data_IF_385279377750
#
_entry.id   IF_385279377750
#
_cell.length_a   1.000
_cell.length_b   1.000
_cell.length_c   1.000
_cell.angle_alpha   90.00
_cell.angle_beta   90.00
_cell.angle_gamma   90.00
#
_symmetry.space_group_name_H-M   'P 1'
#
loop_
_entity.id
_entity.type
_entity.pdbx_description
1 polymer ?
#
# COMPACT_ATOMS: atom_id res chain seq x y z
N UNK A 1 -33.78 24.98 -28.13
CA UNK A 1 -34.80 24.37 -28.30
C UNK A 1 -34.74 23.39 -29.63
N UNK A 2 -35.26 22.08 -29.59
CA UNK A 2 -35.32 21.00 -30.78
C UNK A 2 -34.13 20.26 -30.09
N UNK A 3 -35.10 18.73 -29.55
CA UNK A 3 -35.16 17.36 -29.71
C UNK A 3 -35.40 17.24 -31.20
N UNK A 4 -34.51 16.07 -31.68
CA UNK A 4 -34.55 14.74 -31.56
C UNK A 4 -33.60 13.82 -32.08
N UNK A 5 -33.54 12.16 -31.71
CA UNK A 5 -34.25 11.46 -31.48
C UNK A 5 -33.61 10.07 -31.14
N UNK A 6 -34.27 9.24 -30.34
CA UNK A 6 -33.72 7.72 -30.22
C UNK A 6 -33.89 6.81 -31.39
N UNK A 7 -32.55 5.90 -31.42
CA UNK A 7 -32.35 5.22 -32.66
C UNK A 7 -33.20 3.97 -32.53
N UNK A 8 -34.21 3.04 -33.75
CA UNK A 8 -35.17 1.97 -33.41
C UNK A 8 -35.26 0.78 -32.53
N UNK A 9 -36.06 0.33 -32.14
CA UNK A 9 -35.96 -0.79 -31.28
C UNK A 9 -36.51 -2.13 -32.41
N UNK A 10 -35.83 -2.82 -32.81
CA UNK A 10 -36.62 -3.76 -33.61
C UNK A 10 -37.38 -4.98 -32.99
N UNK A 11 -38.85 -5.26 -33.65
CA UNK A 11 -39.23 -6.27 -33.34
C UNK A 11 -39.10 -7.43 -34.21
N UNK A 12 -38.99 -8.50 -33.19
CA UNK A 12 -39.07 -9.82 -33.28
C UNK A 12 -40.24 -10.52 -33.35
N UNK A 13 -40.94 -11.43 -34.63
CA UNK A 13 -42.10 -11.72 -34.84
C UNK A 13 -42.00 -13.89 -34.18
N UNK A 14 -43.08 -13.40 -33.24
CA UNK A 14 -43.12 -15.18 -33.01
C UNK A 14 -43.45 -16.11 -33.91
N UNK A 15 -42.88 -17.04 -34.34
CA UNK A 15 -43.81 -18.10 -34.94
C UNK A 15 -43.31 -19.10 -34.18
N UNK A 16 -43.84 -20.40 -33.98
CA UNK A 16 -43.85 -21.63 -33.05
C UNK A 16 -43.32 -22.76 -34.39
N UNK A 17 -42.41 -23.61 -34.01
CA UNK A 17 -42.03 -24.62 -34.93
C UNK A 17 -41.56 -25.51 -34.02
N UNK A 18 -42.18 -26.62 -33.70
CA UNK A 18 -41.69 -27.66 -32.83
C UNK A 18 -40.58 -28.41 -33.60
N UNK A 19 -39.69 -28.69 -33.20
CA UNK A 19 -38.10 -29.92 -33.94
C UNK A 19 -37.46 -30.05 -32.40
N UNK A 20 -37.69 -31.32 -32.31
CA UNK A 20 -36.93 -31.60 -31.07
C UNK A 20 -36.13 -32.84 -31.95
N UNK A 21 -34.56 -31.98 -31.70
CA UNK A 21 -33.94 -32.52 -31.88
C UNK A 21 -32.97 -33.02 -30.81
N UNK A 22 -32.94 -34.06 -30.23
CA UNK A 22 -32.01 -34.92 -28.99
C UNK A 22 -31.05 -34.90 -29.13
N UNK A 23 -30.33 -33.53 -29.20
CA UNK A 23 -28.58 -33.41 -28.95
C UNK A 23 -28.14 -34.17 -28.06
N UNK A 24 -27.07 -35.11 -27.72
CA UNK A 24 -27.26 -36.08 -27.01
C UNK A 24 -25.71 -35.05 -26.66
N UNK A 25 -25.46 -34.04 -25.76
CA UNK A 25 -24.02 -33.06 -25.27
C UNK A 25 -23.34 -34.51 -23.99
N UNK A 26 -22.36 -35.04 -25.29
CA UNK A 26 -21.49 -35.92 -24.77
C UNK A 26 -20.49 -35.14 -23.71
N UNK A 27 -20.93 -34.87 -21.86
CA UNK A 27 -20.53 -34.39 -21.43
C UNK A 27 -18.75 -34.76 -21.44
N UNK A 28 -18.13 -34.69 -21.79
CA UNK A 28 -16.32 -34.43 -21.56
C UNK A 28 -16.19 -34.19 -19.90
N UNK A 29 -15.86 -35.05 -19.47
CA UNK A 29 -15.63 -34.85 -17.95
C UNK A 29 -14.52 -33.69 -17.47
N UNK A 30 -15.07 -32.41 -17.46
CA UNK A 30 -13.87 -31.50 -17.09
C UNK A 30 -12.75 -32.07 -15.84
N UNK A 31 -11.68 -32.40 -16.71
CA UNK A 31 -10.47 -32.54 -15.64
C UNK A 31 -10.43 -30.92 -14.34
N UNK A 32 -11.16 -31.95 -13.32
CA UNK A 32 -10.79 -31.60 -12.09
C UNK A 32 -9.07 -31.13 -12.48
N UNK A 33 -8.93 -29.98 -12.56
CA UNK A 33 -7.53 -29.36 -12.23
C UNK A 33 -7.22 -29.12 -10.98
N UNK A 34 -6.38 -30.01 -10.49
CA UNK A 34 -5.99 -29.58 -8.81
C UNK A 34 -5.93 -28.49 -8.85
N UNK A 35 -6.95 -27.85 -7.62
CA UNK A 35 -6.02 -26.39 -7.41
C UNK A 35 -5.42 -26.30 -6.56
N UNK A 36 -4.76 -26.94 -5.77
CA UNK A 36 -3.61 -27.53 -5.64
C UNK A 36 -2.02 -26.73 -6.35
N UNK A 37 -1.23 -25.64 -6.11
CA UNK A 37 -0.50 -25.20 -6.93
C UNK A 37 0.73 -26.86 -6.43
N UNK A 38 1.33 -26.62 -7.99
CA UNK A 38 2.56 -27.69 -7.69
C UNK A 38 3.63 -27.92 -6.98
N UNK A 39 3.64 -26.68 -6.32
CA UNK A 39 4.37 -26.18 -5.21
C UNK A 39 4.76 -27.02 -3.63
N UNK A 40 5.74 -27.11 -3.26
CA UNK A 40 5.84 -27.51 -1.99
C UNK A 40 6.92 -26.46 -1.09
N UNK A 41 7.06 -26.20 -0.17
CA UNK A 41 7.40 -24.92 0.94
C UNK A 41 9.18 -26.01 0.45
N UNK A 42 10.13 -25.29 0.36
CA UNK A 42 11.20 -25.27 0.12
C UNK A 42 11.55 -25.80 -1.22
N UNK A 43 10.48 -25.98 -2.31
CA UNK A 43 10.97 -25.73 -3.35
C UNK A 43 11.74 -24.23 -4.17
N UNK A 44 12.93 -24.98 -4.96
CA UNK A 44 13.42 -23.62 -5.19
C UNK A 44 13.06 -23.95 -6.79
N UNK A 45 12.39 -22.56 -7.20
CA UNK A 45 11.99 -22.25 -8.88
C UNK A 45 13.47 -21.36 -9.46
N UNK A 46 14.09 -22.45 -10.27
CA UNK A 46 14.79 -21.51 -10.90
C UNK A 46 14.73 -20.71 -12.77
N UNK A 47 15.44 -20.06 -12.78
CA UNK A 47 15.07 -19.26 -14.26
C UNK A 47 14.68 -20.69 -15.10
N UNK A 48 14.89 -21.33 -15.75
CA UNK A 48 14.31 -22.59 -16.41
C UNK A 48 12.80 -23.14 -16.43
N UNK A 49 12.63 -22.60 -14.75
CA UNK A 49 11.21 -23.21 -14.51
C UNK A 49 10.20 -21.83 -14.15
N UNK A 50 10.75 -21.00 -14.66
CA UNK A 50 9.40 -19.73 -14.38
C UNK A 50 8.49 -19.97 -14.95
N UNK A 51 7.99 -20.68 -16.26
CA UNK A 51 6.69 -21.00 -16.95
C UNK A 51 6.02 -21.37 -15.56
N UNK A 52 6.10 -22.25 -15.03
CA UNK A 52 5.53 -22.35 -13.98
C UNK A 52 4.35 -21.66 -13.14
N UNK A 53 5.29 -19.87 -12.77
CA UNK A 53 4.67 -19.21 -12.17
C UNK A 53 3.81 -18.12 -12.94
N UNK A 54 3.68 -18.78 -14.00
CA UNK A 54 2.39 -17.77 -14.65
C UNK A 54 1.15 -17.89 -14.35
N UNK A 55 0.57 -19.33 -14.14
CA UNK A 55 -0.62 -19.37 -13.69
C UNK A 55 -0.88 -18.28 -12.88
N UNK A 56 0.26 -18.14 -11.65
CA UNK A 56 -0.04 -17.38 -10.50
C UNK A 56 0.00 -15.95 -10.26
N UNK A 57 0.37 -15.50 -11.62
CA UNK A 57 1.44 -14.02 -11.73
C UNK A 57 -0.01 -13.27 -12.36
N UNK A 58 0.04 -11.40 -12.15
CA UNK A 58 -0.92 -10.50 -12.78
C UNK A 58 -0.44 -10.78 -14.26
N UNK A 59 -1.47 -10.59 -15.18
CA UNK A 59 -0.57 -10.65 -16.70
C UNK A 59 0.20 -9.58 -17.47
N UNK A 60 -0.21 -8.49 -17.02
CA UNK A 60 1.29 -7.51 -16.65
C UNK A 60 2.27 -8.07 -16.31
N UNK A 61 2.82 -8.35 -15.19
CA UNK A 61 3.29 -9.04 -14.26
C UNK A 61 4.28 -9.86 -15.16
N UNK A 62 3.78 -10.87 -15.93
CA UNK A 62 4.42 -12.17 -16.89
C UNK A 62 4.98 -11.05 -18.12
N UNK A 63 4.32 -10.38 -18.84
CA UNK A 63 4.42 -9.61 -20.17
C UNK A 63 5.56 -8.83 -19.86
N UNK A 64 6.16 -8.45 -18.56
CA UNK A 64 7.52 -7.62 -18.15
C UNK A 64 8.46 -8.97 -17.73
N UNK A 65 8.08 -9.72 -17.75
CA UNK A 65 8.76 -11.15 -16.59
C UNK A 65 10.70 -11.04 -16.22
N UNK A 66 10.81 -10.65 -17.62
CA UNK A 66 12.67 -10.28 -18.08
C UNK A 66 13.02 -8.86 -17.08
N UNK A 67 12.28 -8.86 -16.44
CA UNK A 67 12.38 -7.25 -15.38
C UNK A 67 12.62 -8.20 -14.00
N UNK A 68 11.91 -9.41 -13.61
CA UNK A 68 11.72 -9.59 -12.38
C UNK A 68 12.68 -10.90 -12.08
N UNK A 69 12.98 -11.38 -13.49
CA UNK A 69 13.29 -13.24 -13.40
C UNK A 69 14.55 -13.03 -13.88
N UNK A 70 15.64 -13.43 -13.79
CA UNK A 70 17.10 -13.40 -14.47
C UNK A 70 17.97 -15.09 -14.09
N UNK A 71 19.06 -15.20 -15.36
CA UNK A 71 19.74 -16.18 -15.34
C UNK A 71 20.50 -16.18 -13.61
N UNK A 72 20.42 -17.66 -13.21
CA UNK A 72 21.27 -17.77 -11.77
C UNK A 72 19.88 -17.30 -10.54
N UNK A 73 19.29 -16.89 -10.69
CA UNK A 73 17.87 -16.94 -9.54
C UNK A 73 17.96 -17.98 -9.19
N UNK A 74 17.37 -17.46 -7.87
CA UNK A 74 16.63 -18.56 -6.90
C UNK A 74 15.29 -18.17 -6.20
N UNK A 75 13.88 -18.52 -6.60
CA UNK A 75 12.94 -18.24 -5.97
C UNK A 75 12.65 -19.27 -4.82
N UNK A 76 12.79 -19.34 -3.46
CA UNK A 76 12.45 -20.64 -2.93
C UNK A 76 10.82 -20.31 -2.26
N UNK A 77 9.91 -21.10 -2.40
CA UNK A 77 8.77 -21.45 -2.13
C UNK A 77 8.54 -21.06 -0.38
N UNK A 78 7.82 -20.22 0.04
CA UNK A 78 8.10 -19.86 1.44
C UNK A 78 6.37 -20.93 2.20
N UNK A 79 6.42 -21.14 3.33
CA UNK A 79 5.67 -21.59 3.95
C UNK A 79 3.92 -20.39 3.98
N UNK A 80 3.04 -21.24 3.41
CA UNK A 80 1.68 -21.08 3.23
C UNK A 80 0.80 -19.29 4.13
N UNK A 81 1.70 -19.47 5.38
CA UNK A 81 1.01 -18.71 6.53
C UNK A 81 2.26 -18.48 7.60
N UNK A 82 2.74 -16.98 7.43
CA UNK A 82 3.33 -16.10 8.68
C UNK A 82 2.56 -15.60 9.52
N UNK A 83 3.03 -15.21 10.54
CA UNK A 83 2.75 -14.69 12.12
C UNK A 83 3.01 -13.58 11.90
N UNK A 84 2.01 -12.25 11.29
CA UNK A 84 2.88 -11.24 11.32
C UNK A 84 2.40 -10.53 12.67
N UNK A 85 1.73 -11.46 13.78
CA UNK A 85 1.28 -10.52 14.41
C UNK A 85 2.18 -9.12 15.23
N UNK A 86 1.92 -8.18 15.57
CA UNK A 86 2.18 -7.10 16.64
C UNK A 86 3.22 -7.75 17.51
N UNK A 87 4.80 -7.69 17.79
CA UNK A 87 4.83 -7.69 19.55
C UNK A 87 3.96 -7.82 20.69
N UNK A 88 4.40 -8.84 21.47
CA UNK A 88 3.79 -8.47 22.81
C UNK A 88 3.59 -7.13 23.23
N UNK A 89 5.02 -6.61 23.14
CA UNK A 89 4.73 -5.38 24.20
C UNK A 89 4.32 -3.81 23.11
N UNK A 90 3.57 -4.04 21.95
CA UNK A 90 2.80 -3.60 21.23
C UNK A 90 1.39 -3.23 21.76
N UNK A 91 1.14 -4.95 21.98
CA UNK A 91 -0.01 -5.78 22.66
C UNK A 91 -0.46 -4.94 23.91
N UNK A 92 0.90 -4.59 24.96
CA UNK A 92 0.64 -4.61 26.20
C UNK A 92 -0.09 -2.81 26.21
N UNK A 93 1.11 -2.45 25.53
CA UNK A 93 0.71 -1.07 25.59
C UNK A 93 -0.50 -0.52 24.80
N UNK A 94 -0.94 -0.95 23.17
CA UNK A 94 -2.36 -0.79 23.03
C UNK A 94 -3.42 -1.19 24.19
N UNK A 95 -3.10 -2.17 25.38
CA UNK A 95 -4.01 -2.38 26.15
C UNK A 95 -3.85 -1.14 27.00
N UNK A 96 -2.92 -0.63 27.38
CA UNK A 96 -2.77 0.34 28.58
C UNK A 96 -3.27 1.89 28.02
N UNK A 97 -3.87 2.24 27.08
CA UNK A 97 -4.05 3.48 26.01
C UNK A 97 -5.65 3.06 25.23
N UNK A 98 -6.10 1.65 25.53
CA UNK A 98 -7.50 1.63 25.37
C UNK A 98 -8.43 2.54 25.79
N UNK A 99 -9.16 3.03 24.30
CA UNK A 99 -10.39 4.02 24.38
C UNK A 99 -9.76 5.28 24.74
N UNK A 100 -9.03 5.67 24.80
CA UNK A 100 -7.97 7.15 25.09
C UNK A 100 -8.60 7.91 23.39
N UNK A 101 -7.92 7.09 22.76
CA UNK A 101 -8.23 7.95 21.40
C UNK A 101 -9.63 7.60 20.38
N UNK A 102 -9.98 9.21 20.14
CA UNK A 102 -10.80 9.45 19.07
C UNK A 102 -10.95 10.24 17.71
N UNK A 103 -11.95 10.36 17.19
CA UNK A 103 -11.77 10.59 16.25
C UNK A 103 -12.53 11.93 16.07
N UNK A 104 -11.71 13.23 15.78
CA UNK A 104 -12.32 14.41 15.99
C UNK A 104 -13.15 14.64 14.91
N UNK A 105 -13.19 16.34 14.85
CA UNK A 105 -13.56 16.94 13.50
C UNK A 105 -12.64 16.48 12.08
N UNK A 106 -13.29 16.37 11.02
CA UNK A 106 -12.53 16.15 9.92
C UNK A 106 -11.37 14.89 9.91
N UNK A 107 -12.15 13.74 10.40
CA UNK A 107 -11.16 12.50 10.82
C UNK A 107 -9.98 12.84 11.32
N UNK A 108 -9.66 13.88 12.34
CA UNK A 108 -8.63 13.87 12.79
C UNK A 108 -8.33 12.73 14.38
N UNK A 109 -7.02 12.67 14.71
CA UNK A 109 -6.78 12.11 15.34
C UNK A 109 -6.58 12.84 16.87
N UNK A 110 -7.61 12.32 18.08
CA UNK A 110 -7.15 12.97 18.93
C UNK A 110 -7.17 12.17 20.13
N UNK A 111 -6.11 12.49 21.56
CA UNK A 111 -5.51 11.57 22.92
C UNK A 111 -5.01 10.07 22.20
N UNK A 112 -4.93 10.23 21.22
CA UNK A 112 -3.66 9.09 20.94
C UNK A 112 -2.60 9.74 21.64
N UNK A 113 -2.01 8.26 22.19
CA UNK A 113 -0.45 8.13 22.51
C UNK A 113 0.66 7.57 21.87
N UNK A 114 -0.29 5.87 22.04
CA UNK A 114 0.99 5.12 21.46
C UNK A 114 0.07 3.42 21.50
N UNK A 115 0.52 2.41 20.57
CA UNK A 115 -0.44 1.34 20.45
C UNK A 115 -1.25 1.62 19.34
N UNK A 116 -2.38 0.45 19.13
CA UNK A 116 -2.93 0.53 17.92
C UNK A 116 -4.25 1.31 18.01
N UNK A 117 -4.90 2.67 18.34
CA UNK A 117 -5.39 3.52 18.59
C UNK A 117 -7.25 2.89 18.94
N UNK A 118 -7.82 2.04 17.71
CA UNK A 118 -8.69 1.62 17.70
C UNK A 118 -8.86 -0.11 17.72
N UNK A 119 -9.65 -1.06 18.80
CA UNK A 119 -9.74 -2.43 18.46
C UNK A 119 -10.25 -2.77 17.30
N UNK A 120 -9.75 -3.12 16.20
CA UNK A 120 -10.61 -3.40 14.95
C UNK A 120 -11.75 -4.46 15.44
N UNK A 121 -11.81 -5.58 16.08
CA UNK A 121 -13.17 -5.95 16.63
C UNK A 121 -14.04 -5.30 16.89
N UNK A 122 -13.80 -4.26 17.73
CA UNK A 122 -14.77 -3.39 17.89
C UNK A 122 -15.70 -2.17 16.55
N UNK A 123 -15.05 -2.10 15.84
CA UNK A 123 -15.11 -0.93 14.47
C UNK A 123 -16.28 -1.88 13.66
N UNK A 124 -17.68 -1.89 13.70
CA UNK A 124 -18.94 -1.71 12.71
C UNK A 124 -18.68 -1.28 12.20
N UNK A 125 -17.96 -1.85 10.78
CA UNK A 125 -17.51 -1.02 9.38
C UNK A 125 -19.29 -0.43 8.44
N UNK A 126 -20.25 -0.43 8.52
CA UNK A 126 -21.40 -0.55 8.08
C UNK A 126 -22.46 0.18 9.04
N UNK A 127 -22.25 0.34 10.55
CA UNK A 127 -22.86 1.06 11.24
C UNK A 127 -22.37 2.14 12.12
N UNK A 128 -21.30 2.04 12.38
CA UNK A 128 -20.28 3.45 12.80
C UNK A 128 -19.72 4.28 11.19
N UNK A 129 -20.51 5.53 11.59
CA UNK A 129 -20.37 6.52 10.48
C UNK A 129 -18.68 6.72 10.54
N UNK A 130 -18.25 6.39 11.81
CA UNK A 130 -16.52 6.84 11.44
C UNK A 130 -15.73 5.51 11.55
N UNK A 131 -16.30 4.32 11.22
CA UNK A 131 -15.78 3.24 10.89
C UNK A 131 -14.14 3.60 9.99
N UNK A 132 -14.17 4.04 8.86
CA UNK A 132 -13.37 4.14 7.87
C UNK A 132 -12.18 5.19 8.41
N UNK A 133 -12.36 6.27 9.11
CA UNK A 133 -11.47 6.99 10.25
C UNK A 133 -10.79 6.34 10.60
N UNK A 134 -11.58 5.00 11.77
CA UNK A 134 -10.81 4.50 12.99
C UNK A 134 -10.14 3.53 12.24
N UNK A 135 -10.18 2.90 10.99
CA UNK A 135 -9.66 1.97 9.74
C UNK A 135 -8.51 2.09 9.49
N UNK A 136 -8.63 3.87 8.65
CA UNK A 136 -7.23 4.20 8.26
C UNK A 136 -5.99 4.92 9.41
N UNK A 137 -6.62 5.54 10.52
CA UNK A 137 -5.88 5.44 11.49
C UNK A 137 -5.26 4.15 12.50
N UNK A 138 -5.55 3.02 12.11
CA UNK A 138 -4.85 1.63 12.70
C UNK A 138 -4.00 1.90 11.94
N UNK A 139 -4.54 1.64 9.86
CA UNK A 139 -3.29 1.71 8.73
C UNK A 139 -2.11 2.68 9.59
N UNK A 140 -2.26 3.54 9.60
CA UNK A 140 -1.31 4.31 9.66
C UNK A 140 -0.55 4.58 10.92
N UNK A 141 -1.01 4.30 12.23
CA UNK A 141 -0.59 3.98 13.50
C UNK A 141 -0.11 2.10 14.10
N UNK A 142 0.14 1.41 12.63
CA UNK A 142 0.29 -0.11 12.97
C UNK A 142 1.78 0.14 13.12
N UNK A 143 1.72 -1.23 13.96
CA UNK A 143 3.33 -1.38 14.76
C UNK A 143 4.16 -1.92 13.01
N UNK A 144 5.53 -0.88 13.87
CA UNK A 144 6.41 -0.45 12.68
C UNK A 144 8.06 -0.36 13.25
N UNK A 145 8.14 -1.14 14.51
CA UNK A 145 9.17 -1.37 15.37
C UNK A 145 9.49 0.40 15.03
N UNK A 146 11.08 0.65 14.94
CA UNK A 146 11.40 2.08 14.93
C UNK A 146 11.34 2.64 13.64
N UNK A 147 10.19 2.36 12.86
CA UNK A 147 10.12 3.25 11.56
C UNK A 147 10.14 1.87 9.97
N UNK A 148 10.61 2.22 9.82
CA UNK A 148 11.08 1.22 8.35
C UNK A 148 12.37 1.71 7.87
N UNK A 149 13.05 0.56 7.15
CA UNK A 149 13.91 0.48 6.29
C UNK A 149 14.40 -0.48 5.17
N UNK A 150 14.37 0.17 3.99
CA UNK A 150 14.05 -0.28 2.72
C UNK A 150 15.38 -0.52 1.61
N UNK A 151 15.17 -1.46 0.97
CA UNK A 151 16.14 -1.54 -0.39
C UNK A 151 14.87 -1.32 -1.34
N UNK A 152 14.83 -0.19 -2.11
CA UNK A 152 13.37 -0.48 -3.46
C UNK A 152 14.27 -0.37 -4.54
N UNK A 153 12.87 -1.33 -5.22
CA UNK A 153 13.12 -1.25 -6.72
C UNK A 153 11.73 -0.67 -7.09
N UNK A 154 11.87 0.64 -8.09
CA UNK A 154 10.52 1.01 -8.66
C UNK A 154 10.87 0.81 -10.20
N UNK A 155 9.73 0.26 -11.08
CA UNK A 155 9.87 0.28 -12.28
C UNK A 155 8.59 0.66 -12.80
N UNK A 156 8.47 1.50 -14.06
CA UNK A 156 7.48 1.89 -14.55
C UNK A 156 7.09 1.60 -16.06
N UNK A 157 6.47 1.10 -16.19
CA UNK A 157 6.10 0.68 -17.80
C UNK A 157 5.35 1.99 -18.40
N UNK A 158 5.87 3.00 -19.71
CA UNK A 158 4.59 3.83 -20.00
C UNK A 158 4.66 2.89 -21.25
N UNK A 159 2.77 3.45 -21.74
CA UNK A 159 1.41 2.86 -22.34
C UNK A 159 2.04 3.22 -23.61
N UNK A 160 2.75 2.53 -24.06
CA UNK A 160 3.10 2.51 -25.54
C UNK A 160 4.99 2.19 -25.74
N UNK A 161 5.51 2.52 -25.17
CA UNK A 161 6.87 2.70 -25.26
C UNK A 161 7.48 1.36 -24.09
N UNK A 162 8.36 0.73 -24.87
CA UNK A 162 8.91 -0.85 -24.40
C UNK A 162 10.17 -0.56 -23.54
N UNK A 163 10.37 1.16 -22.82
CA UNK A 163 11.59 1.05 -22.00
C UNK A 163 11.17 1.04 -20.88
N UNK A 164 11.72 0.32 -20.00
CA UNK A 164 11.46 0.13 -18.32
C UNK A 164 12.64 0.83 -18.05
N UNK A 165 11.85 2.22 -17.45
CA UNK A 165 12.45 3.37 -16.62
C UNK A 165 12.54 2.48 -15.08
N UNK A 166 13.91 2.42 -14.33
CA UNK A 166 13.40 1.95 -12.90
C UNK A 166 14.67 2.84 -12.15
N UNK A 167 13.91 2.92 -11.02
CA UNK A 167 14.90 3.49 -10.01
C UNK A 167 15.07 2.08 -8.65
N UNK A 168 16.77 2.28 -8.06
CA UNK A 168 16.94 1.57 -6.94
C UNK A 168 17.78 2.33 -6.23
N UNK A 169 17.21 2.40 -4.81
CA UNK A 169 18.19 3.02 -3.89
C UNK A 169 17.43 2.62 -2.52
N UNK A 170 17.87 3.37 -1.07
CA UNK A 170 16.95 2.98 0.11
C UNK A 170 16.48 3.97 0.88
N UNK A 171 15.55 3.67 1.67
CA UNK A 171 14.71 4.57 2.59
C UNK A 171 14.43 4.19 3.55
N UNK A 172 14.56 5.03 4.81
CA UNK A 172 14.63 4.87 6.41
C UNK A 172 13.48 5.67 6.31
N UNK A 173 12.68 5.25 6.79
CA UNK A 173 11.53 5.84 8.09
C UNK A 173 11.80 5.81 10.05
N UNK A 174 11.79 7.14 10.37
CA UNK A 174 12.06 6.81 11.56
C UNK A 174 10.56 7.87 12.30
N UNK A 175 10.08 6.71 12.98
CA UNK A 175 9.02 7.00 14.10
C UNK A 175 9.33 7.84 14.81
N UNK A 176 8.89 9.27 14.91
CA UNK A 176 9.07 10.32 15.59
C UNK A 176 8.40 10.27 17.14
N UNK A 177 7.33 10.16 17.34
CA UNK A 177 6.02 9.95 18.51
C UNK A 177 5.82 8.37 18.08
N UNK A 178 4.64 7.66 19.26
CA UNK A 178 3.74 6.79 19.40
C UNK A 178 5.06 5.93 19.84
N UNK A 179 6.37 6.06 20.57
CA UNK A 179 7.04 5.14 20.67
C UNK A 179 6.54 4.42 22.11
N UNK A 180 6.66 2.67 21.99
CA UNK A 180 6.54 1.61 22.78
C UNK A 180 7.22 1.44 24.13
N UNK A 181 8.85 1.68 23.41
CA UNK A 181 9.55 1.55 24.38
C UNK A 181 9.69 2.62 25.70
N UNK A 182 9.58 1.70 27.20
CA UNK A 182 9.64 2.65 28.30
C UNK A 182 10.38 4.04 28.58
N UNK A 183 11.73 3.99 27.78
CA UNK A 183 12.62 4.89 27.63
C UNK A 183 12.07 6.39 27.04
N UNK A 184 11.17 5.66 26.07
CA UNK A 184 10.16 7.23 25.19
C UNK A 184 9.32 7.39 26.10
N UNK A 185 8.15 6.37 25.99
CA UNK A 185 7.07 6.01 26.43
C UNK A 185 6.72 6.64 27.78
N UNK A 186 7.44 6.58 28.87
CA UNK A 186 7.27 6.64 30.24
C UNK A 186 7.84 8.01 30.45
N UNK A 187 9.29 8.30 30.25
CA UNK A 187 9.39 9.67 30.21
C UNK A 187 9.15 10.92 29.40
N UNK A 188 8.35 10.95 27.71
CA UNK A 188 8.38 12.11 27.13
C UNK A 188 6.74 11.45 26.32
N UNK A 189 5.57 10.50 26.85
CA UNK A 189 4.37 10.17 26.01
C UNK A 189 5.08 9.51 24.93
N UNK A 190 5.86 8.64 24.92
CA UNK A 190 6.49 8.47 23.15
C UNK A 190 7.25 9.02 22.35
N UNK A 191 7.51 10.21 22.73
CA UNK A 191 8.44 11.05 21.62
C UNK A 191 9.76 11.03 22.01
N UNK A 192 10.04 10.53 21.00
CA UNK A 192 11.80 10.49 21.40
C UNK A 192 12.92 12.04 21.83
N UNK A 193 11.82 12.86 21.11
CA UNK A 193 12.43 13.90 21.59
C UNK A 193 11.43 14.90 22.17
N UNK A 194 12.09 15.40 23.68
CA UNK A 194 11.11 16.56 23.91
C UNK A 194 10.74 17.49 23.20
N UNK A 195 9.41 17.63 22.94
CA UNK A 195 8.78 19.10 22.30
C UNK A 195 9.12 18.76 20.99
N UNK A 196 9.58 17.55 20.18
CA UNK A 196 9.35 17.52 19.08
C UNK A 196 8.46 17.67 17.91
N UNK A 197 8.11 18.35 16.89
CA UNK A 197 6.76 18.12 15.81
C UNK A 197 6.47 17.31 14.95
N UNK A 198 8.23 16.55 14.93
CA UNK A 198 7.52 15.69 13.86
C UNK A 198 6.68 14.51 14.42
N UNK A 199 6.52 13.16 13.29
CA UNK A 199 5.33 12.44 13.69
C UNK A 199 6.71 11.77 12.83
N UNK A 200 6.94 11.90 12.11
CA UNK A 200 7.78 10.76 11.13
C UNK A 200 8.91 11.10 10.17
N UNK A 201 10.34 11.07 9.99
CA UNK A 201 11.08 11.69 9.34
C UNK A 201 11.42 10.18 8.41
N UNK A 202 11.02 10.49 7.21
CA UNK A 202 11.23 9.30 5.62
C UNK A 202 12.53 10.22 4.93
N UNK A 203 13.70 9.52 4.97
CA UNK A 203 14.84 9.49 3.86
C UNK A 203 15.07 8.47 2.61
N UNK A 204 15.18 9.14 1.07
CA UNK A 204 15.12 8.12 0.66
C UNK A 204 16.67 9.03 -0.45
N UNK A 205 17.42 7.77 -0.43
CA UNK A 205 18.57 8.12 -1.71
C UNK A 205 18.49 7.08 -2.54
N UNK A 206 18.63 7.45 -3.83
CA UNK A 206 18.92 6.92 -5.30
C UNK A 206 20.42 6.41 -5.66
N UNK A 207 19.98 5.58 -5.74
CA UNK A 207 21.71 5.05 -6.50
C UNK A 207 21.82 4.31 -8.19
N UNK A 208 20.45 3.90 -8.51
CA UNK A 208 20.32 3.94 -9.67
C UNK A 208 19.65 4.47 -10.67
N UNK A 209 18.94 4.83 -11.65
CA UNK A 209 20.27 5.02 -12.61
C UNK A 209 21.22 6.19 -12.68
N UNK A 210 22.17 5.67 -13.09
CA UNK A 210 23.24 6.50 -12.96
C UNK A 210 23.47 8.40 -13.19
N UNK A 211 22.08 8.64 -14.33
CA UNK A 211 21.48 10.22 -13.90
C UNK A 211 21.01 10.64 -13.17
N UNK A 212 20.53 9.78 -12.31
CA UNK A 212 19.94 10.21 -10.59
C UNK A 212 19.91 9.60 -10.09
N UNK A 213 21.88 8.72 -9.39
CA UNK A 213 22.48 8.39 -8.46
C UNK A 213 22.81 9.31 -7.80
N UNK A 214 22.58 9.03 -6.28
CA UNK A 214 22.66 10.24 -5.20
C UNK A 214 21.62 11.74 -5.22
N UNK A 215 20.88 11.63 -5.69
CA UNK A 215 19.84 12.05 -5.56
C UNK A 215 18.97 11.62 -3.78
N UNK A 216 19.36 12.56 -2.89
CA UNK A 216 18.65 12.40 -1.75
C UNK A 216 17.16 12.96 -1.56
N UNK A 217 15.77 12.86 -0.85
CA UNK A 217 15.25 13.14 -0.14
C UNK A 217 15.24 13.17 1.44
N UNK A 218 14.97 14.24 1.69
CA UNK A 218 14.51 14.00 3.29
C UNK A 218 12.87 14.93 3.20
N UNK A 219 11.91 13.86 4.36
CA UNK A 219 10.85 14.57 4.15
C UNK A 219 10.13 14.32 5.38
N UNK A 220 9.70 15.54 6.46
CA UNK A 220 9.12 15.54 8.21
C UNK A 220 7.82 15.81 7.74
N UNK A 221 7.09 14.52 8.42
CA UNK A 221 6.17 14.96 8.88
C UNK A 221 5.75 15.35 9.94
N UNK A 222 4.50 16.31 10.19
CA UNK A 222 4.01 16.84 11.72
C UNK A 222 3.42 16.29 12.26
N UNK A 223 3.25 16.19 14.21
CA UNK A 223 1.86 15.73 14.20
C UNK A 223 0.92 16.66 13.87
N UNK A 224 0.93 18.19 13.96
CA UNK A 224 0.03 18.70 13.42
C UNK A 224 -1.01 18.26 12.00
N UNK A 225 -0.13 17.01 11.10
CA UNK A 225 -1.11 16.57 10.28
C UNK A 225 -2.17 16.19 10.47
N UNK A 226 -2.07 15.23 11.95
CA UNK A 226 -3.70 15.20 12.52
C UNK A 226 -4.59 15.89 13.03
N UNK A 227 -4.17 16.98 12.38
CA UNK A 227 -5.45 17.77 13.14
C UNK A 227 -6.22 18.51 11.77
N UNK A 228 -7.57 18.71 11.57
CA UNK A 228 -8.23 19.42 10.96
C UNK A 228 -7.47 20.20 9.58
N UNK A 229 -7.72 20.19 8.81
CA UNK A 229 -7.53 21.09 7.39
C UNK A 229 -7.31 22.58 8.06
N UNK A 230 -6.22 23.23 7.65
CA UNK A 230 -5.26 22.80 6.56
C UNK A 230 -4.48 22.04 7.11
N UNK A 231 -4.28 21.47 8.50
CA UNK A 231 -3.48 21.21 9.78
C UNK A 231 -2.11 21.47 9.55
N UNK A 232 -0.97 21.22 9.93
CA UNK A 232 0.28 21.22 9.40
C UNK A 232 0.50 20.07 8.54
N UNK A 233 0.98 20.56 7.31
CA UNK A 233 1.39 19.50 5.85
C UNK A 233 3.32 19.28 6.28
N UNK A 234 3.44 18.25 5.53
CA UNK A 234 5.26 17.82 5.28
C UNK A 234 6.15 18.64 4.86
N UNK A 235 7.60 18.87 5.27
CA UNK A 235 8.76 19.93 4.80
C UNK A 235 9.15 18.54 4.29
N UNK A 236 9.57 18.94 2.49
CA UNK A 236 10.40 18.23 2.30
C UNK A 236 11.74 18.97 1.34
N UNK A 237 13.02 18.30 1.78
CA UNK A 237 13.68 18.78 0.82
C UNK A 237 14.51 17.55 -0.26
N UNK A 238 15.09 18.62 -1.55
CA UNK A 238 15.44 17.62 -2.55
C UNK A 238 17.05 17.95 -2.57
N UNK A 239 18.26 17.10 -2.49
CA UNK A 239 19.40 17.36 -2.76
C UNK A 239 19.28 17.03 -4.59
N UNK A 240 19.89 17.70 -5.35
CA UNK A 240 20.42 17.49 -6.39
C UNK A 240 22.00 16.99 -6.82
N UNK A 241 22.34 16.00 -6.79
CA UNK A 241 23.96 15.98 -7.55
C UNK A 241 24.39 17.05 -8.03
N UNK A 242 23.92 16.90 -9.36
CA UNK A 242 24.55 17.75 -10.38
C UNK A 242 24.58 19.21 -9.79
N UNK A 243 23.49 19.77 -9.36
CA UNK A 243 23.51 21.31 -9.16
C UNK A 243 23.83 21.33 -7.86
N UNK A 244 24.65 20.21 -7.07
CA UNK A 244 25.24 20.27 -5.83
C UNK A 244 23.76 21.13 -5.17
N UNK A 245 22.87 21.30 -5.51
CA UNK A 245 21.86 21.98 -4.02
C UNK A 245 20.56 21.15 -3.67
N UNK A 246 19.68 21.91 -2.56
CA UNK A 246 19.36 21.51 -1.87
C UNK A 246 17.93 22.46 -2.11
N UNK A 247 16.66 22.39 -2.83
CA UNK A 247 15.38 22.46 -2.86
C UNK A 247 14.31 22.20 -2.23
N UNK A 248 13.90 23.12 -1.66
CA UNK A 248 12.40 22.66 -0.71
C UNK A 248 11.92 22.00 -1.46
N UNK A 249 11.01 21.48 -1.59
CA UNK A 249 10.07 21.11 -2.15
C UNK A 249 8.79 21.25 -1.88
N UNK A 250 7.75 21.95 -2.29
CA UNK A 250 6.58 22.41 -1.84
C UNK A 250 5.62 21.66 -1.24
N UNK A 251 4.69 21.89 -0.42
CA UNK A 251 3.88 20.75 0.10
C UNK A 251 2.31 20.82 -0.48
N UNK A 252 2.33 21.33 -1.52
CA UNK A 252 1.10 21.43 -2.56
C UNK A 252 1.45 20.68 -3.32
N UNK A 253 2.67 20.02 -4.11
CA UNK A 253 3.06 19.26 -4.77
C UNK A 253 3.14 17.92 -4.57
N UNK A 254 2.65 17.70 -3.16
CA UNK A 254 3.32 16.24 -2.86
C UNK A 254 2.23 15.28 -3.84
N UNK A 255 1.49 15.90 -4.41
CA UNK A 255 0.75 14.96 -4.80
C UNK A 255 0.50 15.29 -6.65
N UNK A 256 1.36 16.02 -6.64
CA UNK A 256 2.34 15.78 -8.06
C UNK A 256 2.95 14.29 -8.54
N UNK A 257 3.34 14.04 -10.04
CA UNK A 257 3.77 13.41 -10.16
C UNK A 257 5.75 13.22 -9.74
N UNK A 258 6.33 12.35 -9.55
CA UNK A 258 7.69 12.41 -8.94
C UNK A 258 8.35 11.97 -10.21
N UNK A 259 9.54 12.54 -10.99
CA UNK A 259 10.36 11.79 -11.57
C UNK A 259 9.92 11.85 -13.28
N UNK A 260 8.45 12.40 -13.18
CA UNK A 260 8.58 11.86 -14.09
C UNK A 260 7.09 10.81 -14.87
N UNK A 261 6.66 9.55 -13.55
CA UNK A 261 6.10 9.15 -13.20
C UNK A 261 4.79 9.20 -12.68
N UNK A 262 3.40 8.17 -12.90
CA UNK A 262 2.42 8.62 -12.49
C UNK A 262 2.08 8.06 -10.91
N UNK A 263 3.10 8.46 -10.09
CA UNK A 263 3.43 8.52 -8.77
C UNK A 263 3.75 9.23 -8.17
N UNK A 264 2.78 9.22 -7.13
CA UNK A 264 3.19 11.01 -5.93
C UNK A 264 3.60 10.55 -4.87
N UNK A 265 3.70 11.67 -4.22
CA UNK A 265 4.53 11.01 -2.54
C UNK A 265 3.41 10.40 -1.65
N UNK A 266 1.99 10.35 -1.92
CA UNK A 266 1.30 10.04 -0.78
C UNK A 266 0.96 8.23 -1.44
N UNK A 267 1.53 7.77 -3.16
CA UNK A 267 0.93 6.65 -3.35
C UNK A 267 2.08 5.20 -2.75
N UNK A 268 3.41 5.84 -1.90
CA UNK A 268 4.11 5.60 -0.72
C UNK A 268 3.46 4.90 0.56
N UNK A 269 3.87 3.32 0.30
CA UNK A 269 3.49 2.27 1.26
C UNK A 269 1.75 2.12 0.90
N UNK A 270 1.69 2.39 -0.43
CA UNK A 270 0.16 1.96 -0.53
C UNK A 270 -1.04 3.10 0.22
N UNK A 271 -0.27 3.73 1.03
CA UNK A 271 -1.37 5.16 1.32
C UNK A 271 -0.33 5.95 2.24
N UNK A 272 0.68 6.76 1.80
CA UNK A 272 0.93 7.82 2.58
C UNK A 272 0.32 9.50 2.60
N UNK A 273 -0.79 9.18 2.30
CA UNK A 273 -1.78 10.69 2.57
C UNK A 273 -1.75 11.35 3.66
N UNK A 274 -2.23 12.53 3.97
CA UNK A 274 -2.45 12.90 5.09
C UNK A 274 -3.91 12.54 5.74
N UNK A 275 -4.05 11.93 6.71
CA UNK A 275 -5.79 11.53 7.29
C UNK A 275 -6.73 12.29 7.31
N UNK A 276 -6.70 12.95 7.71
CA UNK A 276 -7.72 14.46 7.89
C UNK A 276 -8.16 15.26 6.31
N UNK A 277 -7.26 14.96 5.57
CA UNK A 277 -7.62 15.30 3.98
C UNK A 277 -8.61 14.77 3.41
N UNK A 278 -8.85 13.39 3.80
CA UNK A 278 -9.39 12.76 2.99
C UNK A 278 -10.85 12.43 3.89
N UNK A 279 -11.89 12.09 3.06
CA UNK A 279 -12.97 11.20 3.77
C UNK A 279 -13.08 9.63 3.43
N UNK A 280 -13.23 8.86 4.81
CA UNK A 280 -12.81 7.96 4.66
C UNK A 280 -14.41 6.91 5.26
N UNK A 281 -14.72 6.30 4.16
CA UNK A 281 -16.01 5.56 4.33
C UNK A 281 -15.88 3.72 3.67
N UNK A 282 -15.78 3.41 5.27
CA UNK A 282 -15.73 1.82 5.23
C UNK A 282 -17.36 1.16 4.27
N UNK A 283 -16.86 0.69 3.37
CA UNK A 283 -17.79 0.01 2.63
C UNK A 283 -18.14 -1.72 2.38
N UNK A 284 -17.23 -2.32 3.45
CA UNK A 284 -17.83 -3.65 4.07
C UNK A 284 -16.53 -4.18 4.11
N UNK A 285 -16.68 -5.58 4.91
CA UNK A 285 -15.21 -6.32 4.79
C UNK A 285 -15.38 -7.55 3.64
N UNK A 286 -14.02 -8.05 3.30
CA UNK A 286 -14.04 -8.87 2.15
C UNK A 286 -12.69 -9.99 3.16
N UNK A 287 -12.39 -11.51 2.52
CA UNK A 287 -10.80 -12.47 3.06
C UNK A 287 -10.37 -12.04 1.70
N UNK A 288 -9.44 -11.55 1.62
CA UNK A 288 -8.36 -11.47 0.67
C UNK A 288 -6.96 -12.20 1.15
N UNK A 289 -6.69 -12.76 -0.56
CA UNK A 289 -5.82 -13.95 -0.34
C UNK A 289 -4.57 -12.44 -0.26
N UNK A 290 -3.57 -12.01 0.20
CA UNK A 290 -2.28 -10.89 0.21
C UNK A 290 -1.26 -11.60 0.09
N UNK A 291 -0.50 -11.37 -1.53
CA UNK A 291 1.14 -11.78 -1.04
C UNK A 291 1.33 -11.39 -0.47
N UNK A 292 2.20 -11.34 0.37
CA UNK A 292 2.88 -10.93 1.65
C UNK A 292 4.23 -10.69 1.85
N UNK A 293 5.27 -10.65 1.35
CA UNK A 293 6.50 -10.71 1.43
C UNK A 293 7.15 -12.07 2.56
N UNK A 294 7.17 -13.15 2.43
CA UNK A 294 7.70 -14.51 2.62
C UNK A 294 9.15 -13.99 3.08
N UNK A 295 9.38 -13.88 4.02
CA UNK A 295 10.87 -13.73 4.50
C UNK A 295 11.75 -14.21 3.75
#
# INVERSE_FOLDING_TARGET
MINPTDPPRSRLPRAVGACLAMALFLSLPAAAQSDQAPFKEGDIITFDKVELLKPYLPQEFWAHREVFFWDGMQLEIGTPFRDYSPPPEFEAVTERFKGQARIGPSNSLENYTAGEPFPMEEIDCLGDPQAGAKIIWNFDRQWSGDGAENNFLYTYFDRGEQLSLYYQGEAKVVEMMGRIEPQYLDKNRGDIFKKDKRKTVLGIEVDEPFESRGLAAITYRYKGSQEPPPGKYDDTWIYQPDARRVRRFATKERTDAISGTDFSFDDLRSFAGIVPHYEWTCLGEMVLIAPMNTQ
#
